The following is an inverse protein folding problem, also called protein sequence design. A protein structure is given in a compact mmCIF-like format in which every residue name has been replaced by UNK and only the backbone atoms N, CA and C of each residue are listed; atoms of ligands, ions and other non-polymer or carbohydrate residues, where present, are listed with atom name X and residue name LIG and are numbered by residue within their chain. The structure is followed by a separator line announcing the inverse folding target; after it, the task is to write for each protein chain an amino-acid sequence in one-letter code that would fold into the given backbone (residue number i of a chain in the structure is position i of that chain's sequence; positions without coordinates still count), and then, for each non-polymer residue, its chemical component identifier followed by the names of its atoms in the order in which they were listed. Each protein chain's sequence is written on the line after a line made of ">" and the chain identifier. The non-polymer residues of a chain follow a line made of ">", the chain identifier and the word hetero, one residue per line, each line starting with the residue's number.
data_IF_710317629363
#
_entry.id   IF_710317629363
#
_cell.length_a   1.000
_cell.length_b   1.000
_cell.length_c   1.000
_cell.angle_alpha   90.00
_cell.angle_beta   90.00
_cell.angle_gamma   90.00
#
_symmetry.space_group_name_H-M   'P 1'
#
loop_
_entity.id
_entity.type
_entity.pdbx_description
1 polymer ?
#
# COMPACT_ATOMS: atom_id res chain seq x y z
N UNK A 1 14.66 2.80 20.98
CA UNK A 1 14.96 3.46 20.19
C UNK A 1 16.20 3.46 19.61
N UNK A 2 16.20 3.23 18.19
CA UNK A 2 17.20 3.07 17.19
C UNK A 2 17.07 4.18 15.81
N UNK A 3 18.11 4.26 15.70
CA UNK A 3 18.39 5.17 14.99
C UNK A 3 19.66 4.91 14.02
N UNK A 4 19.43 5.08 12.78
CA UNK A 4 20.19 4.60 11.33
C UNK A 4 20.19 5.51 10.45
N UNK A 5 21.24 6.53 9.98
CA UNK A 5 21.49 7.54 8.82
C UNK A 5 22.37 6.66 7.82
N UNK A 6 21.46 7.18 6.64
CA UNK A 6 22.73 6.47 5.26
C UNK A 6 22.79 7.85 4.34
N UNK A 7 23.73 8.19 4.10
CA UNK A 7 23.82 9.29 3.02
C UNK A 7 23.52 8.79 1.56
N UNK A 8 22.55 10.26 1.24
CA UNK A 8 22.34 9.88 -0.58
C UNK A 8 23.06 10.55 -1.08
N UNK A 9 22.72 10.58 -2.54
CA UNK A 9 23.39 11.60 -3.74
C UNK A 9 22.85 12.63 -3.77
N UNK A 10 23.07 13.46 -4.36
CA UNK A 10 22.52 15.11 -3.96
C UNK A 10 21.06 15.12 -4.69
N UNK A 11 20.66 14.10 -5.44
CA UNK A 11 19.43 14.28 -6.16
C UNK A 11 19.12 12.60 -6.19
N UNK A 12 18.63 12.12 -5.41
CA UNK A 12 18.52 10.68 -5.38
C UNK A 12 16.70 10.71 -6.01
N UNK A 13 16.59 9.08 -6.69
CA UNK A 13 14.89 8.94 -7.08
C UNK A 13 14.36 7.85 -5.98
N UNK A 14 14.30 8.34 -5.28
CA UNK A 14 13.33 7.43 -4.09
C UNK A 14 12.10 7.51 -4.15
N UNK A 15 11.51 5.71 -3.88
CA UNK A 15 10.43 5.11 -4.22
C UNK A 15 9.82 4.15 -3.28
N UNK A 16 8.72 4.03 -2.68
CA UNK A 16 8.11 3.08 -1.51
C UNK A 16 8.02 3.66 -0.65
N UNK A 17 8.22 2.85 0.57
CA UNK A 17 7.83 3.28 2.05
C UNK A 17 6.43 3.96 2.44
N UNK A 18 5.45 2.43 1.83
CA UNK A 18 4.27 2.73 1.80
C UNK A 18 3.54 2.49 3.19
N UNK A 19 2.48 3.13 3.82
CA UNK A 19 1.08 3.60 2.29
C UNK A 19 1.24 4.83 3.21
N UNK A 20 1.22 5.97 1.54
CA UNK A 20 0.91 6.97 2.19
C UNK A 20 0.50 8.03 0.75
N UNK A 21 -0.60 9.23 0.51
CA UNK A 21 -1.16 9.50 -0.38
C UNK A 21 -0.43 10.58 -0.55
N UNK A 22 0.72 10.51 -1.77
CA UNK A 22 2.08 11.20 -2.31
C UNK A 22 2.07 11.01 -3.66
N UNK A 23 3.32 12.01 -4.68
CA UNK A 23 3.46 11.25 -5.75
C UNK A 23 4.42 10.05 -5.51
N UNK A 24 4.56 9.72 -6.52
CA UNK A 24 4.86 7.99 -6.94
C UNK A 24 6.73 8.17 -6.68
N UNK A 25 7.41 9.25 -6.94
CA UNK A 25 8.88 9.69 -6.48
C UNK A 25 8.88 10.56 -4.95
N UNK A 26 9.58 10.10 -4.26
CA UNK A 26 9.39 10.25 -2.78
C UNK A 26 10.14 12.10 -2.68
N UNK A 27 9.54 12.98 -1.95
CA UNK A 27 10.09 14.11 -1.80
C UNK A 27 11.36 14.05 -1.20
N UNK A 28 12.77 14.84 -1.45
CA UNK A 28 14.03 14.70 -0.64
C UNK A 28 14.69 15.51 0.36
N UNK A 29 13.52 16.49 0.08
CA UNK A 29 14.23 18.43 0.78
C UNK A 29 12.59 18.06 1.92
N UNK A 30 13.61 18.40 3.42
CA UNK A 30 12.20 18.17 4.52
C UNK A 30 11.31 17.53 4.61
N UNK A 31 11.16 16.24 4.04
CA UNK A 31 10.26 15.55 4.15
C UNK A 31 10.40 14.45 5.33
N UNK A 32 9.49 13.70 5.85
CA UNK A 32 9.13 12.71 7.10
C UNK A 32 7.88 11.85 6.41
N UNK A 33 8.33 10.56 6.57
CA UNK A 33 7.43 9.36 6.28
C UNK A 33 7.27 8.54 7.86
N UNK A 34 5.60 8.48 8.45
CA UNK A 34 5.71 7.93 9.46
C UNK A 34 4.85 6.48 8.95
N UNK A 35 5.59 5.08 9.50
CA UNK A 35 5.08 3.98 9.74
C UNK A 35 4.27 3.43 10.92
N UNK A 36 3.26 3.20 10.50
CA UNK A 36 2.43 3.40 11.93
C UNK A 36 0.58 2.74 11.26
N UNK A 37 0.43 1.99 10.40
CA UNK A 37 -0.78 1.79 10.53
C UNK A 37 -2.34 1.97 11.19
N UNK A 38 -2.85 2.98 10.53
CA UNK A 38 -3.73 3.80 10.79
C UNK A 38 -5.13 3.77 10.51
N UNK A 39 -6.31 3.61 10.91
CA UNK A 39 -7.55 3.98 10.04
C UNK A 39 -7.70 5.51 9.42
N UNK A 40 -7.74 5.76 8.46
CA UNK A 40 -7.09 7.33 7.85
C UNK A 40 -8.26 7.30 6.60
N UNK A 41 -9.49 7.28 6.85
CA UNK A 41 -10.63 8.26 6.42
C UNK A 41 -10.35 9.09 5.15
N UNK A 42 -10.71 9.46 4.22
CA UNK A 42 -10.67 10.51 3.04
C UNK A 42 -9.06 10.55 2.40
N UNK A 43 -7.97 9.73 3.00
CA UNK A 43 -6.57 9.36 2.51
C UNK A 43 -6.14 10.40 2.40
N UNK A 44 -5.79 11.44 3.79
CA UNK A 44 -5.34 12.58 3.95
C UNK A 44 -3.80 12.53 2.76
N UNK A 45 -3.40 13.51 2.31
CA UNK A 45 -2.30 13.61 1.79
C UNK A 45 -0.90 13.91 3.09
N UNK A 46 0.22 12.98 3.01
CA UNK A 46 1.37 13.55 4.04
C UNK A 46 1.13 12.96 4.82
N UNK A 47 0.15 11.86 5.55
CA UNK A 47 -0.05 11.38 6.41
C UNK A 47 0.24 9.50 6.50
N UNK A 48 0.02 9.24 7.58
CA UNK A 48 0.08 7.36 7.86
C UNK A 48 -0.94 6.78 7.02
N UNK A 49 -0.86 5.65 6.68
CA UNK A 49 -2.23 4.87 6.16
C UNK A 49 -2.74 3.60 6.66
N UNK A 50 -3.71 2.87 5.74
CA UNK A 50 -3.50 1.61 6.40
C UNK A 50 -2.39 0.36 6.53
N UNK A 51 -1.34 0.73 5.82
CA UNK A 51 -0.21 0.03 5.26
C UNK A 51 0.77 0.36 5.91
N UNK A 52 2.20 -0.87 6.01
CA UNK A 52 3.42 -0.01 6.48
C UNK A 52 4.40 -1.20 5.62
N UNK A 53 5.27 -0.23 5.16
CA UNK A 53 5.98 -0.78 3.77
C UNK A 53 7.22 -0.64 4.03
N UNK A 54 8.12 -0.81 4.98
CA UNK A 54 9.64 -0.47 5.01
C UNK A 54 10.54 -0.57 4.05
N UNK A 55 10.60 -0.76 2.92
CA UNK A 55 11.21 -0.95 1.55
C UNK A 55 11.28 0.68 0.87
N UNK A 56 12.48 0.82 0.18
CA UNK A 56 12.63 1.82 -0.28
C UNK A 56 13.18 1.18 -1.72
N UNK A 57 13.06 2.02 -2.66
CA UNK A 57 14.28 1.76 -4.41
C UNK A 57 14.54 2.92 -4.54
N UNK A 58 15.86 3.43 -4.86
CA UNK A 58 16.81 4.59 -5.62
C UNK A 58 17.23 4.02 -7.21
N UNK A 59 16.79 4.49 -7.52
CA UNK A 59 17.25 4.47 -9.12
C UNK A 59 17.81 5.51 -9.35
N UNK A 60 18.85 5.31 -9.93
CA UNK A 60 19.98 5.89 -10.39
C UNK A 60 20.55 6.17 -11.98
N UNK A 61 19.50 6.02 -12.91
CA UNK A 61 19.82 5.88 -13.83
C UNK A 61 20.56 4.88 -14.86
N UNK A 62 21.45 4.95 -15.49
CA UNK A 62 22.37 4.38 -16.55
C UNK A 62 23.34 3.64 -15.25
N UNK A 63 23.10 4.10 -13.89
CA UNK A 63 24.58 3.46 -12.48
C UNK A 63 23.67 2.07 -11.88
N UNK A 64 22.12 2.00 -12.41
CA UNK A 64 21.47 1.10 -12.42
C UNK A 64 20.52 1.47 -11.07
N UNK A 65 19.67 0.69 -10.11
CA UNK A 65 18.63 0.50 -9.06
C UNK A 65 19.09 -0.10 -8.30
N UNK A 66 19.11 0.57 -6.73
CA UNK A 66 19.22 -0.61 -5.61
C UNK A 66 17.59 -0.49 -4.85
N UNK A 67 17.34 -1.77 -3.70
CA UNK A 67 16.36 -1.39 -2.71
C UNK A 67 17.11 -1.78 -1.47
N UNK A 68 16.22 -1.22 -0.66
CA UNK A 68 16.97 -1.20 0.95
C UNK A 68 15.48 -1.49 1.66
N UNK A 69 15.53 -2.94 2.09
CA UNK A 69 13.86 -3.20 2.79
C UNK A 69 14.96 -3.68 4.27
N UNK A 70 14.17 -2.54 5.69
CA UNK A 70 14.12 -2.93 7.18
C UNK A 70 13.10 -3.76 7.15
N UNK A 71 13.73 -4.99 7.62
CA UNK A 71 12.86 -6.10 8.15
C UNK A 71 12.56 -5.86 9.74
N UNK A 72 11.64 -4.47 10.16
CA UNK A 72 11.29 -4.36 11.59
C UNK A 72 9.58 -3.50 11.27
N UNK A 73 9.24 -4.38 12.19
CA UNK A 73 7.45 -3.85 12.46
C UNK A 73 6.88 -2.88 13.15
N UNK A 74 7.93 -2.15 13.86
CA UNK A 74 7.88 -1.54 15.40
C UNK A 74 7.43 0.12 14.48
N UNK A 75 6.86 0.76 15.11
CA UNK A 75 6.74 2.65 14.57
C UNK A 75 7.77 3.18 14.50
N UNK A 76 7.91 3.80 13.23
CA UNK A 76 9.06 4.69 12.77
C UNK A 76 9.36 5.51 11.71
N UNK A 77 9.53 6.92 12.29
CA UNK A 77 9.90 7.76 11.04
C UNK A 77 10.90 7.20 10.12
N UNK A 78 10.56 7.73 8.82
CA UNK A 78 11.86 7.85 8.24
C UNK A 78 12.15 8.79 7.76
N UNK A 79 13.10 10.25 7.76
CA UNK A 79 13.50 11.00 7.52
C UNK A 79 14.27 11.41 6.44
N UNK A 80 13.53 12.03 5.72
CA UNK A 80 14.35 12.51 4.02
C UNK A 80 15.00 14.17 3.71
N UNK A 81 16.67 14.34 3.73
CA UNK A 81 16.30 16.00 4.17
C UNK A 81 17.90 16.09 3.78
N UNK A 82 18.20 17.23 4.01
CA UNK A 82 19.74 17.81 3.22
C UNK A 82 20.27 18.78 3.88
N UNK A 83 19.93 19.35 5.01
CA UNK A 83 20.45 19.95 5.73
C UNK A 83 21.76 19.40 6.20
N UNK A 84 22.53 18.65 6.31
CA UNK A 84 23.74 18.31 6.38
C UNK A 84 24.12 17.36 5.23
N UNK A 85 24.07 17.90 4.12
CA UNK A 85 23.99 17.12 2.47
C UNK A 85 22.62 16.13 2.60
N UNK A 86 22.53 15.11 1.38
CA UNK A 86 21.28 14.72 1.26
C UNK A 86 21.58 12.83 2.09
N UNK A 87 20.57 12.77 3.27
CA UNK A 87 20.45 12.19 3.76
C UNK A 87 19.05 11.00 3.84
N UNK A 88 18.98 9.92 4.46
CA UNK A 88 17.80 9.14 4.59
C UNK A 88 18.16 8.48 6.09
N UNK A 89 17.50 8.39 6.84
CA UNK A 89 17.32 8.24 8.26
C UNK A 89 16.06 7.87 9.11
N UNK A 90 15.87 6.52 9.46
CA UNK A 90 15.10 5.94 9.81
C UNK A 90 15.39 5.82 11.67
N UNK A 91 14.03 6.38 12.20
CA UNK A 91 13.80 6.47 13.22
C UNK A 91 12.90 5.54 14.02
N UNK A 92 13.43 4.04 14.81
CA UNK A 92 12.33 3.21 15.15
C UNK A 92 12.59 3.08 16.79
N UNK A 93 11.15 3.33 16.98
CA UNK A 93 10.84 3.03 18.65
C UNK A 93 11.49 1.46 19.32
N UNK A 94 11.60 0.42 18.50
CA UNK A 94 11.86 -0.90 18.72
C UNK A 94 12.37 -1.82 17.75
N UNK A 95 12.72 -3.02 18.03
CA UNK A 95 13.06 -3.89 17.29
C UNK A 95 14.30 -4.13 17.08
N UNK A 96 14.81 -4.58 16.08
CA UNK A 96 16.03 -4.64 15.79
C UNK A 96 16.28 -4.13 14.13
N UNK A 97 17.53 -3.59 14.26
CA UNK A 97 18.05 -3.33 12.67
C UNK A 97 18.35 -4.22 11.67
N UNK A 98 17.23 -5.10 10.92
CA UNK A 98 17.63 -6.18 9.87
C UNK A 98 17.81 -5.43 8.73
N UNK A 99 18.84 -5.40 8.17
CA UNK A 99 18.76 -4.64 6.94
C UNK A 99 18.56 -5.59 5.67
N UNK A 100 17.83 -5.75 4.65
CA UNK A 100 18.48 -6.44 3.32
C UNK A 100 18.34 -5.43 2.23
N UNK A 101 19.96 -5.55 1.26
CA UNK A 101 20.26 -4.62 0.45
C UNK A 101 20.23 -5.56 -0.79
N UNK A 102 19.11 -4.90 -1.70
CA UNK A 102 18.52 -5.72 -3.19
C UNK A 102 19.47 -4.86 -4.51
N UNK A 103 20.45 -6.02 -5.10
CA UNK A 103 21.31 -4.93 -5.77
C UNK A 103 21.00 -5.50 -6.89
N UNK A 104 19.68 -5.16 -7.75
CA UNK A 104 19.23 -5.33 -8.86
C UNK A 104 20.11 -4.16 -10.19
N UNK A 105 19.86 -4.77 -11.59
CA UNK A 105 20.48 -3.86 -12.70
C UNK A 105 19.76 -2.75 -13.11
N UNK A 106 18.30 -3.38 -12.55
CA UNK A 106 16.86 -2.61 -12.93
C UNK A 106 16.09 -2.75 -11.95
N UNK A 107 15.09 -1.68 -11.93
CA UNK A 107 13.49 -1.37 -11.11
C UNK A 107 13.23 -2.97 -11.21
N UNK A 108 12.97 -3.35 -12.03
CA UNK A 108 12.27 -5.17 -12.13
C UNK A 108 13.00 -6.01 -11.24
N UNK A 109 14.47 -6.16 -11.46
CA UNK A 109 15.38 -7.38 -10.81
C UNK A 109 15.61 -6.95 -9.21
N UNK A 110 15.20 -5.71 -8.59
CA UNK A 110 15.53 -4.79 -7.52
C UNK A 110 13.84 -5.36 -6.99
N UNK A 111 12.62 -5.76 -7.75
CA UNK A 111 11.83 -5.91 -7.17
C UNK A 111 11.46 -7.55 -7.30
N UNK A 112 11.83 -8.36 -7.96
CA UNK A 112 11.93 -9.79 -7.85
C UNK A 112 12.98 -10.42 -7.09
N UNK A 113 13.79 -9.56 -6.54
CA UNK A 113 14.20 -10.44 -5.76
C UNK A 113 14.17 -9.69 -4.21
N UNK A 114 13.25 -8.58 -4.07
CA UNK A 114 12.16 -8.21 -2.84
C UNK A 114 11.46 -9.45 -2.56
N UNK A 115 10.71 -9.80 -3.72
CA UNK A 115 9.60 -10.76 -3.72
C UNK A 115 10.07 -12.18 -3.42
N UNK A 116 11.17 -12.43 -3.78
CA UNK A 116 12.02 -13.71 -3.33
C UNK A 116 12.36 -13.97 -1.34
N UNK A 117 12.59 -12.63 -0.94
CA UNK A 117 12.82 -12.12 0.62
C UNK A 117 11.32 -12.28 1.25
N UNK A 118 10.41 -11.07 0.82
CA UNK A 118 9.35 -11.18 1.41
C UNK A 118 7.81 -12.44 1.11
N UNK A 119 7.79 -13.19 0.12
CA UNK A 119 6.55 -13.82 -0.38
C UNK A 119 6.66 -13.18 -1.83
N UNK A 120 6.21 -14.31 -3.09
CA UNK A 120 6.13 -13.93 -4.24
C UNK A 120 4.25 -14.03 -3.90
N UNK A 121 3.86 -12.71 -5.26
CA UNK A 121 2.35 -12.49 -5.29
C UNK A 121 1.84 -13.55 -5.76
N UNK A 122 1.02 -13.73 -4.93
CA UNK A 122 -0.44 -14.87 -4.93
C UNK A 122 -0.77 -14.69 -6.38
N UNK A 123 -1.51 -16.14 -6.45
CA UNK A 123 -1.87 -15.67 -8.22
C UNK A 123 -3.03 -15.62 -8.22
N UNK A 124 -4.23 -14.71 -8.68
CA UNK A 124 -5.46 -14.35 -8.65
C UNK A 124 -6.23 -15.36 -9.32
N UNK A 125 -7.67 -15.38 -9.11
CA UNK A 125 -8.34 -16.29 -10.24
C UNK A 125 -8.73 -15.52 -10.91
N UNK A 126 -9.01 -16.03 -12.60
CA UNK A 126 -9.22 -15.41 -14.25
C UNK A 126 -10.37 -14.35 -13.52
N UNK A 127 -11.43 -14.63 -13.13
CA UNK A 127 -12.30 -13.75 -12.48
C UNK A 127 -12.38 -12.80 -11.94
N UNK A 128 -11.23 -12.99 -11.02
CA UNK A 128 -10.50 -11.63 -10.38
C UNK A 128 -10.15 -10.17 -11.13
N UNK A 129 -9.82 -10.81 -12.00
CA UNK A 129 -9.24 -9.58 -13.57
C UNK A 129 -10.58 -8.89 -13.86
N UNK A 130 -11.76 -9.57 -14.08
CA UNK A 130 -13.21 -8.78 -13.95
C UNK A 130 -13.74 -7.64 -13.52
N UNK A 131 -14.58 -7.13 -14.24
CA UNK A 131 -15.08 -5.66 -13.52
C UNK A 131 -16.10 -6.24 -12.25
N UNK A 132 -15.61 -5.41 -11.35
CA UNK A 132 -16.41 -5.58 -9.59
C UNK A 132 -16.91 -4.28 -9.45
N UNK A 133 -18.47 -4.71 -8.98
CA UNK A 133 -18.89 -3.42 -8.49
C UNK A 133 -19.47 -3.86 -7.12
N UNK A 134 -19.57 -2.61 -6.38
CA UNK A 134 -19.56 -2.83 -4.91
C UNK A 134 -20.57 -1.45 -4.41
N UNK A 135 -20.89 -1.71 -3.57
CA UNK A 135 -21.61 -0.22 -2.70
C UNK A 135 -21.98 -0.12 -1.53
N UNK A 136 -21.69 0.41 -0.39
CA UNK A 136 -22.02 0.35 1.22
C UNK A 136 -23.38 0.47 1.04
N UNK A 137 -24.37 -0.46 1.62
CA UNK A 137 -25.81 -0.49 2.14
C UNK A 137 -26.80 -0.53 1.19
N UNK A 138 -26.48 -1.25 0.11
CA UNK A 138 -27.41 -2.35 -0.22
C UNK A 138 -28.78 -2.50 0.36
N UNK A 139 -29.67 -2.29 -0.13
CA UNK A 139 -30.67 -2.48 1.40
C UNK A 139 -30.87 -3.86 0.99
N UNK A 140 -31.09 -4.74 0.22
CA UNK A 140 -31.70 -5.82 -0.38
C UNK A 140 -31.50 -7.02 -1.21
N UNK A 141 -31.42 -7.93 -1.55
CA UNK A 141 -31.16 -8.96 -2.41
C UNK A 141 -32.07 -8.65 -4.41
N UNK A 142 -33.17 -7.68 -3.96
CA UNK A 142 -33.36 -7.30 -5.47
C UNK A 142 -32.76 -6.19 -5.82
N UNK A 143 -32.57 -5.17 -4.17
CA UNK A 143 -31.77 -4.24 -5.38
C UNK A 143 -30.43 -4.39 -6.19
N UNK A 144 -29.58 -5.51 -5.58
CA UNK A 144 -28.33 -6.45 -5.99
C UNK A 144 -28.83 -7.04 -7.21
N UNK A 145 -29.69 -7.19 -7.48
CA UNK A 145 -30.31 -7.98 -8.73
C UNK A 145 -30.43 -6.90 -9.71
N UNK A 146 -31.38 -5.66 -9.17
CA UNK A 146 -31.47 -5.15 -10.33
C UNK A 146 -30.25 -4.40 -10.61
N UNK A 147 -29.31 -3.93 -9.95
CA UNK A 147 -27.81 -3.59 -10.38
C UNK A 147 -27.19 -4.20 -11.31
N UNK A 148 -27.61 -5.76 -11.13
CA UNK A 148 -26.96 -7.03 -12.20
C UNK A 148 -27.80 -6.79 -13.68
N UNK A 149 -29.54 -6.87 -13.73
CA UNK A 149 -29.93 -7.00 -14.82
C UNK A 149 -29.67 -5.32 -15.21
N UNK A 150 -29.29 -4.38 -14.76
CA UNK A 150 -29.22 -2.53 -15.62
C UNK A 150 -27.72 -3.23 -16.11
N UNK A 151 -26.66 -3.70 -15.40
CA UNK A 151 -25.47 -3.79 -16.14
C UNK A 151 -25.40 -5.13 -17.57
N UNK A 152 -26.32 -5.98 -17.37
CA UNK A 152 -26.48 -6.24 -18.04
C UNK A 152 -27.85 -5.97 -19.42
N UNK A 153 -28.40 -4.58 -19.42
CA UNK A 153 -29.27 -4.26 -20.38
C UNK A 153 -28.61 -3.10 -20.95
N UNK A 154 -27.52 -2.11 -20.03
CA UNK A 154 -26.42 -1.25 -20.33
C UNK A 154 -25.35 -2.23 -21.35
N UNK A 155 -25.55 -3.44 -21.57
CA UNK A 155 -24.21 -4.24 -22.16
C UNK A 155 -23.12 -4.23 -21.59
N UNK A 156 -22.97 -4.03 -20.35
CA UNK A 156 -21.57 -3.49 -19.76
C UNK A 156 -21.23 -4.45 -18.59
N UNK A 157 -19.98 -5.53 -18.89
CA UNK A 157 -19.21 -6.27 -18.43
C UNK A 157 -19.01 -6.02 -17.03
N UNK A 158 -20.22 -7.42 -15.76
CA UNK A 158 -19.92 -7.11 -14.56
C UNK A 158 -19.36 -8.88 -14.54
N UNK A 159 -18.64 -9.08 -13.89
CA UNK A 159 -18.14 -9.99 -13.23
C UNK A 159 -18.19 -10.94 -12.04
N UNK A 160 -18.18 -9.83 -11.06
CA UNK A 160 -18.54 -10.17 -9.32
C UNK A 160 -19.19 -9.06 -9.23
N UNK A 161 -20.08 -9.51 -8.06
CA UNK A 161 -20.86 -8.18 -7.43
C UNK A 161 -20.81 -8.44 -6.13
N UNK A 162 -20.34 -7.71 -5.30
CA UNK A 162 -20.15 -7.53 -3.71
C UNK A 162 -21.50 -6.64 -3.00
N UNK A 163 -21.54 -7.57 -2.13
CA UNK A 163 -22.52 -7.14 -0.43
C UNK A 163 -21.44 -6.26 0.42
N UNK A 164 -21.80 -5.48 0.98
CA UNK A 164 -21.47 -4.44 2.00
C UNK A 164 -22.42 -4.02 2.94
N UNK A 165 -23.14 -5.05 3.91
CA UNK A 165 -23.71 -4.92 4.90
C UNK A 165 -25.32 -4.76 4.25
N UNK A 166 -26.04 -6.24 3.70
CA UNK A 166 -26.92 -6.10 3.45
C UNK A 166 -27.73 -5.94 4.59
N UNK A 167 -29.06 -5.35 4.39
CA UNK A 167 -29.99 -5.25 5.36
C UNK A 167 -31.26 -6.10 5.67
N UNK A 168 -30.87 -7.06 5.92
CA UNK A 168 -31.79 -8.43 6.30
C UNK A 168 -32.84 -7.72 6.98
N UNK A 169 -34.26 -7.99 6.34
CA UNK A 169 -35.04 -7.54 7.63
C UNK A 169 -35.67 -8.29 7.95
N UNK A 170 -35.14 -8.62 9.51
CA UNK A 170 -35.68 -9.71 10.31
C UNK A 170 -37.23 -9.40 10.18
N UNK A 171 -37.72 -10.77 9.61
CA UNK A 171 -39.29 -10.67 9.63
C UNK A 171 -39.92 -10.84 10.93
N UNK A 172 -40.18 -9.77 11.78
CA UNK A 172 -40.79 -9.74 12.99
C UNK A 172 -42.15 -10.26 13.15
N UNK A 173 -42.02 -12.25 13.10
CA UNK A 173 -43.37 -12.97 12.58
C UNK A 173 -42.76 -13.83 13.18
N UNK A 174 -41.71 -14.37 13.36
CA UNK A 174 -41.04 -15.69 13.95
C UNK A 174 -40.93 -15.74 15.53
N UNK A 175 -41.06 -15.09 16.46
CA UNK A 175 -41.69 -14.96 17.85
C UNK A 175 -42.95 -14.56 18.47
N UNK A 176 -43.70 -15.41 17.68
CA UNK A 176 -44.60 -15.72 19.56
C UNK A 176 -45.53 -16.86 18.63
N UNK A 177 -45.25 -17.84 19.37
CA UNK A 177 -46.32 -19.24 19.52
C UNK A 177 -47.61 -19.40 20.49
#
# INVERSE_FOLDING_TARGET
>A
YLRLRTSLPASPSLYGLGEHTDPFMLNTTNYTRTIWNRDAYLIPPGTNLYGDHPVYFDHRGANGTHGVFLLNSNGMNIVIDDTDGQYLEYNTLGGVLDFYFLAGSSPVQVAQQYSEVVGKSAMMPYWGFGFHQCRYGMQDVYEVAEVVANYSIANIPLETMWTVRLKVPVRMGDIDG
#
